data_IF_231932493673
#
_entry.id   IF_231932493673
#
_cell.length_a   1.000
_cell.length_b   1.000
_cell.length_c   1.000
_cell.angle_alpha   90.00
_cell.angle_beta   90.00
_cell.angle_gamma   90.00
#
_symmetry.space_group_name_H-M   'P 1'
#
loop_
_entity.id
_entity.type
_entity.pdbx_description
1 polymer ?
#
# COMPACT_ATOMS: atom_id res chain seq x y z
N UNK A 1 -13.71 1.19 -19.93
CA UNK A 1 -12.54 0.41 -18.92
C UNK A 1 -11.61 0.52 -18.50
N UNK A 2 -11.27 0.76 -17.31
CA UNK A 2 -10.64 1.14 -16.74
C UNK A 2 -9.07 0.00 -17.19
N UNK A 3 -8.07 0.19 -17.80
CA UNK A 3 -6.74 -0.33 -18.16
C UNK A 3 -5.75 -0.71 -17.01
N UNK A 4 -5.05 -1.70 -16.72
CA UNK A 4 -4.34 -1.77 -15.95
C UNK A 4 -2.70 -0.80 -15.39
N UNK A 5 -2.96 0.06 -16.04
CA UNK A 5 -2.16 1.23 -16.02
C UNK A 5 -2.59 2.50 -14.58
N UNK A 6 -4.48 2.55 -15.05
CA UNK A 6 -5.10 3.00 -14.22
C UNK A 6 -5.52 2.60 -12.99
N UNK A 7 -5.50 1.33 -12.97
CA UNK A 7 -5.91 0.28 -11.67
C UNK A 7 -4.55 0.45 -11.05
N UNK A 8 -3.43 0.67 -11.74
CA UNK A 8 -2.00 0.85 -11.04
C UNK A 8 -2.25 2.28 -10.39
N UNK A 9 -2.72 3.34 -10.79
CA UNK A 9 -2.51 4.68 -10.48
C UNK A 9 -3.66 5.01 -9.06
N UNK A 10 -4.60 4.05 -9.03
CA UNK A 10 -5.36 3.77 -7.64
C UNK A 10 -4.84 3.11 -6.79
N UNK A 11 -4.08 1.93 -6.80
CA UNK A 11 -3.44 1.88 -6.02
C UNK A 11 -2.04 2.47 -5.42
N UNK A 12 -1.61 3.25 -6.28
CA UNK A 12 -0.64 3.84 -6.08
C UNK A 12 -0.93 5.65 -4.57
N UNK A 13 -2.49 5.47 -5.60
CA UNK A 13 -3.03 6.97 -4.67
C UNK A 13 -3.15 6.41 -3.06
N UNK A 14 -4.06 5.12 -3.28
CA UNK A 14 -4.31 4.15 -1.60
C UNK A 14 -2.77 4.22 -0.70
N UNK A 15 -1.41 3.93 -1.43
CA UNK A 15 -0.39 3.86 -0.79
C UNK A 15 0.08 5.57 -0.30
N UNK A 16 -0.46 6.78 -1.18
CA UNK A 16 0.29 7.68 -0.64
C UNK A 16 -0.74 8.10 0.73
N UNK A 17 -1.81 7.63 0.28
CA UNK A 17 -2.89 8.32 1.59
C UNK A 17 -2.86 7.61 2.71
N UNK A 18 -2.66 5.92 2.49
CA UNK A 18 -2.03 5.28 3.62
C UNK A 18 -0.61 6.05 4.61
N UNK A 19 0.19 6.11 3.56
CA UNK A 19 1.35 6.69 4.14
C UNK A 19 1.40 7.93 5.08
N UNK A 20 0.08 8.68 4.33
CA UNK A 20 0.54 10.18 4.80
C UNK A 20 -0.37 9.94 6.54
N UNK A 21 -2.01 9.56 6.54
CA UNK A 21 -2.49 9.21 7.52
C UNK A 21 -1.95 7.70 8.43
N UNK A 22 -2.13 7.04 8.20
CA UNK A 22 -0.95 6.22 9.14
C UNK A 22 0.41 6.41 9.82
N UNK A 23 1.29 6.47 9.01
CA UNK A 23 3.03 6.75 9.32
C UNK A 23 3.14 8.20 9.50
N UNK A 24 1.96 9.41 9.41
CA UNK A 24 2.49 10.77 9.35
C UNK A 24 4.03 10.65 8.87
N UNK A 25 3.62 10.70 7.57
CA UNK A 25 4.91 10.58 6.52
C UNK A 25 4.53 11.95 5.47
N UNK A 26 5.49 12.66 5.47
CA UNK A 26 5.49 13.53 4.62
C UNK A 26 5.92 13.23 3.06
N UNK A 27 5.85 13.96 2.13
CA UNK A 27 6.38 13.73 0.78
C UNK A 27 7.45 14.28 0.28
N UNK A 28 8.28 14.62 1.09
CA UNK A 28 9.47 14.74 1.29
C UNK A 28 10.28 14.04 2.19
N UNK A 29 11.41 13.14 1.64
CA UNK A 29 12.24 12.20 2.41
C UNK A 29 13.02 13.25 2.70
N UNK A 30 14.47 13.26 3.44
CA UNK A 30 15.54 13.74 4.22
C UNK A 30 16.20 12.44 4.29
N UNK A 31 15.77 11.79 4.95
CA UNK A 31 16.79 10.75 5.81
C UNK A 31 16.16 8.82 5.80
N UNK A 32 15.57 8.99 6.37
CA UNK A 32 14.62 7.93 6.11
C UNK A 32 12.95 7.72 5.72
N UNK A 33 12.73 6.60 4.77
CA UNK A 33 11.65 6.39 4.21
C UNK A 33 11.56 5.04 3.53
N UNK A 34 10.83 4.62 2.55
CA UNK A 34 10.21 3.38 2.52
C UNK A 34 10.91 3.36 0.69
N UNK A 35 11.42 2.05 0.42
CA UNK A 35 11.25 1.32 -1.09
C UNK A 35 10.95 0.30 -1.33
N UNK A 36 9.51 0.41 -2.17
CA UNK A 36 8.81 -0.84 -2.73
C UNK A 36 10.09 -1.55 -3.45
N UNK A 37 9.97 -3.04 -3.19
CA UNK A 37 11.07 -4.23 -3.47
C UNK A 37 10.05 -5.15 -4.35
N UNK A 38 9.07 -5.20 -3.85
CA UNK A 38 8.06 -6.36 -4.65
C UNK A 38 6.52 -5.91 -4.93
N UNK A 39 6.05 -5.92 -6.26
CA UNK A 39 4.62 -5.60 -6.06
C UNK A 39 3.90 -6.78 -7.00
N UNK A 40 3.04 -7.03 -6.82
CA UNK A 40 2.11 -8.00 -7.32
C UNK A 40 0.26 -8.01 -7.59
N UNK A 41 0.25 -8.26 -8.75
CA UNK A 41 -1.03 -7.93 -8.66
C UNK A 41 -1.96 -9.04 -9.52
N UNK A 42 -3.19 -9.23 -8.75
CA UNK A 42 -3.95 -10.47 -9.90
C UNK A 42 -5.30 -9.30 -9.97
N UNK A 43 -5.70 -9.25 -11.25
CA UNK A 43 -6.50 -8.84 -11.77
C UNK A 43 -7.76 -10.40 -12.25
N UNK A 44 -8.86 -9.64 -11.32
CA UNK A 44 -10.34 -10.77 -11.28
C UNK A 44 -11.37 -10.50 -11.95
N UNK A 45 -11.37 -9.15 -12.10
CA UNK A 45 -12.91 -8.79 -13.33
C UNK A 45 -12.35 -7.03 -13.92
N UNK A 46 -13.37 -7.12 -14.83
CA UNK A 46 -12.64 -5.83 -15.72
C UNK A 46 -13.52 -4.36 -14.59
N UNK A 47 -12.79 -3.39 -14.83
CA UNK A 47 -13.19 -2.16 -14.05
C UNK A 47 -13.94 -1.25 -15.00
N UNK A 48 -15.09 -0.77 -15.00
CA UNK A 48 -15.63 -0.26 -16.08
C UNK A 48 -15.64 1.60 -15.66
N UNK A 49 -15.51 2.46 -16.33
CA UNK A 49 -15.41 3.83 -15.55
C UNK A 49 -15.99 4.27 -15.36
N UNK A 50 -17.13 3.94 -15.10
CA UNK A 50 -18.32 4.32 -14.61
C UNK A 50 -19.16 3.15 -13.11
N UNK A 51 -18.05 2.56 -12.80
CA UNK A 51 -18.48 1.42 -11.85
C UNK A 51 -17.50 2.03 -10.32
N UNK A 52 -18.64 1.81 -9.60
CA UNK A 52 -18.20 2.58 -8.08
C UNK A 52 -17.48 1.54 -7.33
N UNK A 53 -15.88 2.28 -7.68
CA UNK A 53 -15.41 1.34 -7.03
C UNK A 53 -14.75 2.49 -5.53
N UNK A 54 -13.67 1.17 -4.44
CA UNK A 54 -12.88 1.86 -3.53
C UNK A 54 -11.80 1.12 -3.53
N UNK A 55 -10.97 1.85 -3.22
CA UNK A 55 -9.32 0.53 -2.67
C UNK A 55 -9.35 0.90 -1.01
N UNK A 56 -9.50 -0.06 -0.95
CA UNK A 56 -8.92 -0.16 0.22
C UNK A 56 -7.35 -0.74 0.28
N UNK A 57 -6.74 -0.40 1.73
CA UNK A 57 -5.41 -0.50 2.05
C UNK A 57 -5.17 -1.13 3.42
N UNK A 58 -4.59 -2.37 3.63
CA UNK A 58 -3.99 -2.99 4.98
C UNK A 58 -3.52 -3.47 4.56
N UNK A 59 -2.47 -3.59 6.01
CA UNK A 59 -1.17 -4.16 6.81
C UNK A 59 -1.39 -5.55 6.45
N UNK A 60 -0.84 -6.29 5.67
CA UNK A 60 -0.98 -8.13 6.04
C UNK A 60 -0.29 -8.59 6.65
N UNK A 61 1.24 -7.70 6.85
CA UNK A 61 1.83 -8.60 7.70
C UNK A 61 3.11 -7.37 7.77
N UNK A 62 4.26 -7.29 8.83
CA UNK A 62 5.11 -6.69 9.41
C UNK A 62 6.44 -7.84 9.79
N UNK A 63 7.49 -7.45 9.21
CA UNK A 63 8.87 -8.06 9.17
C UNK A 63 9.73 -7.03 10.15
N UNK A 64 11.13 -7.34 9.87
CA UNK A 64 12.23 -6.56 10.98
C UNK A 64 11.81 -5.33 10.16
N UNK A 65 12.80 -5.68 9.05
CA UNK A 65 12.85 -4.37 8.21
C UNK A 65 11.93 -3.62 6.84
N UNK A 66 10.63 -5.04 6.81
CA UNK A 66 9.84 -4.85 5.74
C UNK A 66 8.53 -4.95 6.36
N UNK A 67 7.66 -4.25 5.28
CA UNK A 67 6.27 -4.74 6.21
C UNK A 67 5.35 -4.80 4.63
N UNK A 68 4.29 -5.53 4.57
CA UNK A 68 3.58 -5.75 2.93
C UNK A 68 1.98 -5.20 3.33
N UNK A 69 1.73 -4.23 2.66
CA UNK A 69 0.75 -3.91 1.83
C UNK A 69 -0.06 -4.62 1.60
N UNK A 70 -1.49 -5.31 1.72
CA UNK A 70 -2.64 -5.90 0.60
C UNK A 70 -3.65 -4.75 0.11
N UNK A 71 -3.88 -4.24 -0.95
CA UNK A 71 -4.79 -3.08 -1.41
C UNK A 71 -5.90 -4.01 -2.32
N UNK A 72 -7.08 -3.43 -2.74
CA UNK A 72 -8.23 -4.35 -3.30
C UNK A 72 -9.12 -2.95 -3.87
N UNK A 73 -9.51 -3.38 -4.78
CA UNK A 73 -10.38 -2.02 -5.48
C UNK A 73 -11.24 -3.40 -5.41
N UNK A 74 -12.27 -2.89 -4.68
CA UNK A 74 -13.48 -3.38 -4.90
C UNK A 74 -14.94 -2.88 -5.39
N UNK A 75 -15.86 -3.31 -6.11
CA UNK A 75 -16.96 -2.63 -6.52
C UNK A 75 -17.78 -3.02 -5.44
N UNK A 76 -18.43 -1.43 -4.76
CA UNK A 76 -19.12 -0.87 -3.75
C UNK A 76 -20.60 -1.74 -4.07
N UNK A 77 -20.99 -1.50 -5.32
CA UNK A 77 -22.65 -2.31 -5.56
C UNK A 77 -22.41 -3.85 -5.22
N UNK A 78 -21.09 -4.93 -5.53
CA UNK A 78 -21.69 -5.92 -5.73
C UNK A 78 -21.23 -6.32 -4.56
N UNK A 79 -19.50 -5.73 -3.89
CA UNK A 79 -18.76 -6.04 -3.31
C UNK A 79 -17.61 -7.21 -3.62
N UNK A 80 -17.75 -7.35 -5.13
CA UNK A 80 -16.66 -8.09 -5.69
C UNK A 80 -15.13 -7.43 -5.26
N UNK A 81 -14.00 -8.12 -5.31
CA UNK A 81 -13.13 -7.58 -5.63
C UNK A 81 -12.53 -7.65 -6.54
N UNK A 82 -12.15 -6.59 -7.86
CA UNK A 82 -11.61 -6.30 -9.14
C UNK A 82 -10.59 -7.12 -9.09
N UNK A 83 -9.58 -6.49 -8.22
CA UNK A 83 -8.38 -6.52 -8.54
C UNK A 83 -7.74 -6.18 -6.89
N UNK A 84 -6.35 -7.27 -6.96
CA UNK A 84 -5.81 -7.31 -5.82
C UNK A 84 -4.32 -6.82 -5.83
N UNK A 85 -3.07 -5.90 -4.77
CA UNK A 85 -2.47 -5.71 -5.15
C UNK A 85 -1.45 -5.89 -3.46
N UNK A 86 -0.77 -6.99 -4.03
CA UNK A 86 0.51 -6.92 -2.96
C UNK A 86 1.76 -6.28 -2.89
N UNK A 87 2.01 -5.73 -2.06
CA UNK A 87 3.64 -4.88 -2.06
C UNK A 87 4.19 -5.35 -0.53
N UNK A 88 5.67 -5.14 -1.17
CA UNK A 88 6.53 -5.55 0.14
C UNK A 88 7.25 -3.94 0.17
N UNK A 89 7.30 -3.22 1.22
CA UNK A 89 8.11 -1.65 1.40
C UNK A 89 8.99 -2.53 2.47
N UNK A 90 10.29 -1.74 2.03
CA UNK A 90 10.87 -1.67 3.26
C UNK A 90 11.66 -0.64 3.76
N UNK A 91 11.91 -0.34 4.83
CA UNK A 91 12.41 1.24 5.67
C UNK A 91 13.94 1.06 5.38
N UNK A 92 14.02 2.30 4.81
CA UNK A 92 15.48 2.75 4.12
C UNK A 92 16.32 3.99 4.49
N UNK A 93 17.54 3.91 5.12
CA UNK A 93 17.96 5.40 5.49
C UNK A 93 18.67 5.64 4.37
N UNK A 94 18.38 6.90 3.77
CA UNK A 94 18.68 7.50 1.99
C UNK A 94 20.01 7.59 2.26
N UNK A 95 20.46 8.61 3.37
CA UNK A 95 21.91 9.32 3.55
C UNK A 95 22.87 8.05 3.95
N UNK A 96 22.34 6.76 4.49
CA UNK A 96 23.45 5.74 4.51
C UNK A 96 23.57 4.48 3.34
N UNK A 97 22.30 4.90 2.66
CA UNK A 97 21.96 3.86 1.44
C UNK A 97 22.23 2.36 2.35
N UNK A 98 21.24 2.16 3.04
CA UNK A 98 20.95 1.03 3.61
C UNK A 98 19.53 0.71 3.81
N UNK A 99 19.34 -0.35 4.01
CA UNK A 99 17.83 -0.93 4.80
C UNK A 99 18.46 -0.83 6.42
N UNK A 100 16.76 -0.21 7.12
CA UNK A 100 17.05 -0.19 7.99
C UNK A 100 15.55 -1.07 8.92
N UNK A 101 15.85 -1.20 10.03
CA UNK A 101 14.78 -1.89 11.10
C UNK A 101 13.53 -0.59 11.19
N UNK A 102 12.30 -0.92 10.62
CA UNK A 102 11.51 0.10 11.33
C UNK A 102 11.24 0.47 11.90
N UNK A 103 11.45 1.95 12.26
CA UNK A 103 11.53 2.96 12.96
C UNK A 103 9.91 2.31 14.53
N UNK A 104 10.49 2.56 15.41
CA UNK A 104 9.39 2.03 16.16
C UNK A 104 8.18 2.92 15.90
N UNK A 105 7.73 4.65 15.51
CA UNK A 105 6.74 4.77 15.93
C UNK A 105 5.74 4.75 14.39
N UNK A 106 6.86 4.07 13.37
CA UNK A 106 5.76 3.44 11.95
C UNK A 106 5.39 2.28 12.61
N UNK A 107 6.17 1.01 13.22
CA UNK A 107 6.03 -0.70 13.76
C UNK A 107 4.58 -0.13 14.44
N UNK A 108 4.27 0.53 15.61
CA UNK A 108 3.49 0.81 16.22
C UNK A 108 2.33 1.29 15.09
N UNK A 109 2.54 2.39 14.44
CA UNK A 109 0.87 2.68 13.58
C UNK A 109 1.02 1.27 12.87
N UNK A 110 1.59 0.48 12.02
CA UNK A 110 1.30 -0.39 11.27
C UNK A 110 0.87 -1.76 11.71
N UNK A 111 1.12 -2.16 13.43
CA UNK A 111 0.19 -3.28 13.98
C UNK A 111 -0.43 -2.73 14.92
N UNK A 112 -1.38 -1.56 14.53
CA UNK A 112 -2.62 -1.04 14.67
C UNK A 112 -3.38 -1.41 13.50
N UNK A 113 -3.14 -1.14 12.61
CA UNK A 113 -3.94 -1.56 11.01
C UNK A 113 -3.57 -3.20 10.76
N UNK A 114 -2.93 -3.82 11.29
CA UNK A 114 -2.72 -5.41 10.84
C UNK A 114 -4.10 -6.27 10.94
N UNK A 115 -5.19 -5.75 12.01
CA UNK A 115 -6.17 -6.69 11.71
C UNK A 115 -7.36 -6.16 11.13
N UNK A 116 -7.45 -4.90 10.83
CA UNK A 116 -8.28 -4.25 10.25
C UNK A 116 -9.24 -5.14 8.88
N UNK A 117 -9.04 -6.28 8.78
CA UNK A 117 -9.53 -7.32 7.58
C UNK A 117 -11.05 -7.25 7.75
#
# INVERSE_FOLDING_TARGET
>A
MVNNVNQQHYFDLGKSDFFRRVLGMKPVWKSEGLIMVSTRTDYRGQIRMEDPIVVTTCVDRIGHKSFTLRQQIVDTRTREVRTECTTVLVAFDFERQESIEIPAPWREKLASSLHEQ
#
